data_IF_366097125133
#
_entry.id   IF_366097125133
#
_cell.length_a   1.000
_cell.length_b   1.000
_cell.length_c   1.000
_cell.angle_alpha   90.00
_cell.angle_beta   90.00
_cell.angle_gamma   90.00
#
_symmetry.space_group_name_H-M   'P 1'
#
loop_
_entity.id
_entity.type
_entity.pdbx_description
1 polymer ?
#
# COMPACT_ATOMS: atom_id res chain seq x y z
N UNK A 1 7.35 -6.93 18.61
CA UNK A 1 7.48 -6.78 16.89
C UNK A 1 8.65 -5.79 16.50
N UNK A 2 9.55 -6.48 15.93
CA UNK A 2 10.91 -5.42 14.86
C UNK A 2 10.70 -4.88 14.19
N UNK A 3 11.40 -3.65 14.00
CA UNK A 3 10.80 -2.65 13.19
C UNK A 3 12.18 -2.33 11.90
N UNK A 4 12.23 -2.30 10.84
CA UNK A 4 12.63 -2.13 9.78
C UNK A 4 12.46 -1.06 9.60
N UNK A 5 13.26 -0.24 8.80
CA UNK A 5 12.91 1.22 7.61
C UNK A 5 13.59 1.81 6.20
N UNK A 6 13.14 1.10 5.53
CA UNK A 6 13.95 1.40 4.26
C UNK A 6 13.01 2.06 3.54
N UNK A 7 13.65 3.30 2.37
CA UNK A 7 13.31 4.26 1.38
C UNK A 7 13.05 3.46 0.18
N UNK A 8 11.56 3.10 -0.54
CA UNK A 8 11.83 2.60 -1.38
C UNK A 8 11.20 3.59 -2.71
N UNK A 9 11.05 3.82 -4.14
CA UNK A 9 10.25 4.80 -4.89
C UNK A 9 9.18 3.62 -5.68
N UNK A 10 8.14 4.02 -5.99
CA UNK A 10 7.07 2.86 -6.25
C UNK A 10 6.75 3.49 -7.54
N UNK A 11 6.62 3.04 -9.21
CA UNK A 11 5.90 3.63 -10.05
C UNK A 11 4.35 3.57 -10.31
N UNK A 12 3.58 4.02 -10.34
CA UNK A 12 2.07 4.18 -10.61
C UNK A 12 1.82 2.39 -10.92
N UNK A 13 1.83 1.81 -11.61
CA UNK A 13 1.84 0.50 -11.93
C UNK A 13 1.98 -0.60 -10.56
N UNK A 14 3.08 -0.43 -10.11
CA UNK A 14 3.36 -1.16 -8.67
C UNK A 14 2.82 -0.52 -7.45
N UNK A 15 2.32 0.72 -7.44
CA UNK A 15 1.51 1.53 -6.22
C UNK A 15 -0.14 0.60 -6.63
N UNK A 16 -0.46 0.31 -7.93
CA UNK A 16 -1.40 -0.25 -8.05
C UNK A 16 -1.80 -1.74 -7.90
N UNK A 17 -0.48 -2.33 -8.08
CA UNK A 17 -0.40 -3.70 -7.44
C UNK A 17 -0.36 -4.17 -6.34
N UNK A 18 0.69 -3.36 -5.63
CA UNK A 18 0.07 -3.17 -4.16
C UNK A 18 -0.64 -3.02 -3.45
N UNK A 19 -1.45 -2.03 -3.88
CA UNK A 19 -2.77 -1.68 -3.43
C UNK A 19 -3.76 -3.07 -3.18
N UNK A 20 -4.10 -3.98 -4.89
CA UNK A 20 -4.47 -4.93 -5.31
C UNK A 20 -3.86 -5.89 -3.81
N UNK A 21 -2.99 -6.12 -3.81
CA UNK A 21 -2.61 -7.05 -2.90
C UNK A 21 -2.49 -7.22 -1.53
N UNK A 22 -2.46 -5.63 -0.73
CA UNK A 22 -3.19 -5.36 0.50
C UNK A 22 -4.61 -5.52 0.09
N UNK A 23 -5.26 -5.34 -0.24
CA UNK A 23 -6.53 -5.90 -0.34
C UNK A 23 -7.20 -7.16 -0.30
N UNK A 24 -6.76 -8.17 -0.94
CA UNK A 24 -6.69 -9.30 -1.26
C UNK A 24 -6.43 -9.72 0.24
N UNK A 25 -5.09 -9.45 1.10
CA UNK A 25 -4.48 -9.67 2.35
C UNK A 25 -5.74 -9.34 3.25
N UNK A 26 -5.94 -7.96 3.81
CA UNK A 26 -6.70 -8.19 4.42
C UNK A 26 -8.53 -8.99 4.43
N UNK A 27 -9.23 -9.05 2.82
CA UNK A 27 -10.05 -9.98 2.69
C UNK A 27 -9.91 -11.35 3.47
N UNK A 28 -8.35 -11.71 2.99
CA UNK A 28 -7.89 -13.17 3.42
C UNK A 28 -8.05 -13.28 5.35
N UNK A 29 -7.90 -12.02 5.89
CA UNK A 29 -7.36 -12.21 7.54
C UNK A 29 -8.48 -11.38 7.70
N UNK A 30 -9.87 -10.86 7.29
CA UNK A 30 -11.18 -10.80 7.74
C UNK A 30 -11.71 -12.35 7.83
N UNK A 31 -11.77 -13.36 6.40
CA UNK A 31 -12.16 -14.51 6.64
C UNK A 31 -11.48 -15.21 7.67
N UNK A 32 -10.23 -15.58 8.06
CA UNK A 32 -9.42 -16.44 8.90
C UNK A 32 -10.33 -15.82 10.39
N UNK A 33 -10.42 -14.26 11.02
CA UNK A 33 -10.78 -14.13 11.67
C UNK A 33 -12.66 -14.15 11.82
N UNK A 34 -13.61 -14.15 11.09
CA UNK A 34 -14.47 -14.73 11.20
C UNK A 34 -14.84 -16.14 11.01
N UNK A 35 -13.69 -17.16 11.10
CA UNK A 35 -13.59 -18.67 11.67
C UNK A 35 -13.26 -18.74 12.88
N UNK A 36 -12.97 -17.56 13.54
CA UNK A 36 -12.60 -17.62 15.09
C UNK A 36 -11.19 -17.54 15.26
N UNK A 37 -10.18 -17.27 14.17
CA UNK A 37 -8.67 -17.30 13.98
C UNK A 37 -8.25 -15.89 14.64
N UNK A 38 -7.48 -15.43 15.63
CA UNK A 38 -7.33 -13.90 16.31
C UNK A 38 -6.14 -13.65 15.67
N UNK A 39 -4.94 -14.50 16.77
CA UNK A 39 -3.61 -13.81 15.87
C UNK A 39 -2.98 -14.94 15.00
N UNK A 40 -2.39 -14.52 13.91
CA UNK A 40 -1.68 -13.07 14.07
C UNK A 40 -2.80 -12.45 12.97
N UNK A 41 -3.58 -12.45 12.59
CA UNK A 41 -4.41 -12.05 11.54
C UNK A 41 -4.93 -10.51 11.87
N UNK A 42 -5.18 -9.94 13.26
CA UNK A 42 -5.72 -9.44 13.43
C UNK A 42 -4.82 -8.11 13.66
N UNK A 43 -3.49 -8.46 14.22
CA UNK A 43 -2.46 -7.58 13.74
C UNK A 43 -1.99 -7.72 11.86
N UNK A 44 -2.16 -8.46 11.86
CA UNK A 44 -1.85 -8.14 10.12
C UNK A 44 -2.43 -7.82 9.35
N UNK A 45 -4.23 -7.78 9.67
CA UNK A 45 -4.98 -6.71 8.88
C UNK A 45 -4.66 -5.65 9.61
N UNK A 46 -4.43 -5.12 10.64
CA UNK A 46 -4.51 -3.44 10.93
C UNK A 46 -3.20 -3.16 10.81
N UNK A 47 -2.00 -4.26 10.62
CA UNK A 47 -0.85 -3.73 9.46
C UNK A 47 -0.96 -3.33 8.36
N UNK A 48 -1.87 -4.16 7.64
CA UNK A 48 -2.26 -4.31 5.92
C UNK A 48 -2.99 -2.57 6.12
N UNK A 49 -3.69 -2.18 6.62
CA UNK A 49 -4.94 -1.48 6.53
C UNK A 49 -3.95 -0.09 6.72
N UNK A 50 -2.82 0.22 7.57
CA UNK A 50 -1.81 1.29 7.85
C UNK A 50 -1.02 1.24 6.44
N UNK A 51 -0.53 0.25 6.02
CA UNK A 51 0.18 0.12 4.84
C UNK A 51 -0.50 0.87 3.39
N UNK A 52 -1.45 0.49 3.41
CA UNK A 52 -2.43 0.63 2.43
C UNK A 52 -3.02 2.37 2.91
N UNK A 53 -3.27 2.62 3.60
CA UNK A 53 -3.69 4.22 3.90
C UNK A 53 -2.03 5.17 3.86
N UNK A 54 -0.91 4.91 3.85
CA UNK A 54 0.17 5.40 3.65
C UNK A 54 0.87 5.25 2.08
N UNK A 55 0.22 4.22 0.95
CA UNK A 55 0.37 4.01 0.03
C UNK A 55 0.09 5.67 -0.75
N UNK A 56 -1.24 5.98 -0.46
CA UNK A 56 -1.91 6.87 -1.32
C UNK A 56 -1.92 8.52 -0.51
N UNK A 57 -1.29 8.76 0.65
CA UNK A 57 -1.26 9.45 1.60
C UNK A 57 -0.31 11.13 1.50
N UNK A 58 0.63 10.39 0.71
CA UNK A 58 2.07 11.11 0.04
C UNK A 58 2.65 11.58 -1.01
N UNK A 59 1.86 11.38 -2.08
CA UNK A 59 2.69 10.88 -3.89
C UNK A 59 3.04 11.97 -3.91
N UNK A 60 4.40 12.04 -3.92
CA UNK A 60 5.31 12.89 -4.66
C UNK A 60 5.63 12.74 -5.73
N UNK A 61 4.84 13.37 -7.43
CA UNK A 61 5.58 13.22 -8.06
C UNK A 61 6.82 12.85 -8.50
N UNK A 62 7.57 12.71 -8.84
CA UNK A 62 9.22 12.23 -9.34
C UNK A 62 9.10 12.44 -10.68
N UNK A 63 8.04 12.24 -11.50
CA UNK A 63 8.70 12.18 -12.80
C UNK A 63 6.82 12.96 -13.36
N UNK A 64 7.41 13.60 -14.57
CA UNK A 64 6.07 14.09 -15.18
C UNK A 64 6.51 15.00 -16.71
N UNK A 65 5.77 14.33 -17.62
CA UNK A 65 5.98 15.42 -19.07
C UNK A 65 5.75 16.47 -18.50
N UNK A 66 6.22 18.14 -18.56
CA UNK A 66 5.75 18.96 -19.20
C UNK A 66 5.31 19.49 -20.44
N UNK A 67 3.92 19.20 -20.71
CA UNK A 67 3.63 19.57 -22.09
C UNK A 67 3.58 21.23 -22.16
N UNK A 68 5.02 21.81 -22.83
CA UNK A 68 5.01 23.61 -22.12
C UNK A 68 6.28 23.65 -22.18
N UNK A 69 6.80 23.51 -23.30
CA UNK A 69 8.04 24.57 -23.97
C UNK A 69 7.85 24.63 -25.03
N UNK A 70 7.44 25.48 -25.76
CA UNK A 70 6.63 25.46 -27.61
C UNK A 70 5.94 26.60 -27.12
N UNK A 71 6.79 27.94 -27.23
CA UNK A 71 5.61 29.22 -27.16
C UNK A 71 7.07 30.28 -27.61
N UNK A 72 7.01 30.21 -28.82
CA UNK A 72 7.69 31.07 -30.13
C UNK A 72 9.12 30.72 -30.35
#
# INVERSE_FOLDING_TARGET
MTTYSHEMTFDDSEIIMLSSALNLFIKHCDEQLKDGAVAPYWANRTAAEQVRRRLFSNPTQTSGYSLGDGVE
#
